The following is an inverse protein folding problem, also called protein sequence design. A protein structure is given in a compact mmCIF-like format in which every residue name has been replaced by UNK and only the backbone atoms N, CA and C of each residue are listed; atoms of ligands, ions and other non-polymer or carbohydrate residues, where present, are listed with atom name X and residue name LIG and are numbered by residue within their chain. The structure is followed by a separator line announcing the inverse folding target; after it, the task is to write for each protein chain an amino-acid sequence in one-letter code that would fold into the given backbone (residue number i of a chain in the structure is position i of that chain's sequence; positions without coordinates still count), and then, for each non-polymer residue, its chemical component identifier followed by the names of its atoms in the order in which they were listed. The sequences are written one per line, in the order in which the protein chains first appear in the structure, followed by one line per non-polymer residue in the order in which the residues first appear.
data_IF_512400399067
#
_entry.id   IF_512400399067
#
_cell.length_a   1.000
_cell.length_b   1.000
_cell.length_c   1.000
_cell.angle_alpha   90.00
_cell.angle_beta   90.00
_cell.angle_gamma   90.00
#
_symmetry.space_group_name_H-M   'P 1'
#
loop_
_entity.id
_entity.type
_entity.pdbx_description
1 polymer ?
#
# COMPACT_ATOMS: atom_id res chain seq x y z
N UNK A 1 -13.67 11.28 -18.86
CA UNK A 1 -13.16 12.06 -17.84
C UNK A 1 -11.58 11.43 -18.47
N UNK A 2 -10.70 12.04 -19.21
CA UNK A 2 -9.01 11.72 -19.10
C UNK A 2 -8.41 11.94 -18.18
N UNK A 3 -7.95 11.45 -17.55
CA UNK A 3 -6.98 11.20 -16.33
C UNK A 3 -5.58 11.85 -17.53
N UNK A 4 -5.16 13.37 -17.07
CA UNK A 4 -4.28 13.60 -17.49
C UNK A 4 -2.92 13.34 -16.37
N UNK A 5 -2.09 12.54 -16.60
CA UNK A 5 -0.91 11.80 -15.71
C UNK A 5 -0.25 13.84 -15.26
N UNK A 6 -0.23 14.20 -14.02
CA UNK A 6 1.25 15.07 -13.41
C UNK A 6 2.59 14.60 -13.98
N UNK A 7 2.92 15.25 -14.72
CA UNK A 7 4.32 15.45 -14.97
C UNK A 7 4.89 15.21 -14.05
N UNK A 8 6.43 14.40 -14.15
CA UNK A 8 7.41 14.40 -13.50
C UNK A 8 7.50 14.76 -12.12
N UNK A 9 7.82 16.33 -13.15
CA UNK A 9 8.11 17.41 -12.59
C UNK A 9 7.22 18.36 -11.83
N UNK A 10 6.26 17.93 -11.69
CA UNK A 10 4.97 18.62 -10.95
C UNK A 10 4.79 17.48 -9.81
N UNK A 11 4.72 16.23 -9.73
CA UNK A 11 5.16 15.58 -8.87
C UNK A 11 6.40 15.58 -7.73
N UNK A 12 7.30 15.91 -8.18
CA UNK A 12 8.95 16.18 -7.75
C UNK A 12 8.49 17.70 -6.58
N UNK A 13 7.63 18.49 -7.02
CA UNK A 13 7.47 20.16 -6.99
C UNK A 13 6.13 19.82 -5.58
N UNK A 14 4.91 19.18 -5.75
CA UNK A 14 4.30 18.29 -4.96
C UNK A 14 5.02 17.82 -3.80
N UNK A 15 5.81 16.98 -4.06
CA UNK A 15 6.49 15.89 -2.71
C UNK A 15 7.49 16.72 -2.10
N UNK A 16 8.01 17.53 -2.58
CA UNK A 16 8.74 18.38 -2.21
C UNK A 16 8.23 19.54 -0.90
N UNK A 17 7.04 20.25 -1.26
CA UNK A 17 6.15 20.90 -0.51
C UNK A 17 5.71 20.06 0.56
N UNK A 18 5.09 19.11 0.59
CA UNK A 18 4.73 18.53 1.37
C UNK A 18 5.96 17.61 2.05
N UNK A 19 6.80 17.47 2.39
CA UNK A 19 7.92 16.99 3.03
C UNK A 19 8.40 18.56 3.62
N UNK A 20 8.55 19.63 2.67
CA UNK A 20 8.50 20.63 3.58
C UNK A 20 7.95 21.00 4.86
N UNK A 21 6.30 21.19 4.87
CA UNK A 21 5.09 21.10 5.41
C UNK A 21 5.09 20.10 6.43
N UNK A 22 5.60 19.21 6.44
CA UNK A 22 5.15 18.18 7.48
C UNK A 22 6.70 18.14 8.31
N UNK A 23 7.84 18.75 8.00
CA UNK A 23 8.89 18.66 8.60
C UNK A 23 8.74 20.46 9.82
N UNK A 24 7.92 20.82 9.00
CA UNK A 24 7.35 22.49 10.02
C UNK A 24 6.95 22.01 11.10
N UNK A 25 6.41 20.87 11.59
CA UNK A 25 5.41 20.15 12.23
C UNK A 25 6.25 19.80 13.50
N UNK A 26 7.49 19.45 13.76
CA UNK A 26 8.58 19.17 14.28
C UNK A 26 8.17 18.15 15.33
N UNK A 27 6.67 17.17 14.89
CA UNK A 27 6.84 15.80 15.43
C UNK A 27 8.10 14.85 15.01
N UNK A 28 8.51 13.96 16.25
CA UNK A 28 9.94 13.36 16.05
C UNK A 28 9.18 11.60 14.89
N UNK A 29 8.17 11.18 15.32
CA UNK A 29 7.57 10.37 14.38
C UNK A 29 7.23 11.35 12.66
N UNK A 30 7.12 12.30 12.61
CA UNK A 30 6.94 12.59 11.07
C UNK A 30 8.45 12.92 10.36
N UNK A 31 9.26 13.13 10.77
CA UNK A 31 10.92 13.21 10.79
C UNK A 31 11.27 12.11 10.10
N UNK A 32 11.28 11.22 11.03
CA UNK A 32 11.26 9.56 10.78
C UNK A 32 10.14 8.95 9.10
N UNK A 33 9.20 9.62 9.44
CA UNK A 33 8.18 9.11 7.97
C UNK A 33 8.93 9.94 6.40
N UNK A 34 9.56 11.17 7.00
CA UNK A 34 10.00 11.92 5.78
C UNK A 34 11.47 11.36 5.46
N UNK A 35 12.11 10.72 6.12
CA UNK A 35 13.58 9.83 6.09
C UNK A 35 12.93 8.76 5.24
N UNK A 36 11.81 7.96 5.19
CA UNK A 36 11.06 6.82 4.88
C UNK A 36 10.62 7.42 3.59
N UNK A 37 10.14 8.30 2.98
CA UNK A 37 9.41 9.13 2.10
C UNK A 37 10.93 8.76 0.84
N UNK A 38 12.03 10.07 1.61
CA UNK A 38 13.56 10.10 0.68
C UNK A 38 13.96 8.80 0.60
N UNK A 39 13.88 7.84 1.03
CA UNK A 39 14.88 6.55 0.59
C UNK A 39 14.02 5.71 -0.03
N UNK A 40 12.52 5.67 -0.56
CA UNK A 40 11.57 5.36 -1.24
C UNK A 40 11.36 6.34 -2.18
N UNK A 41 11.72 6.97 -2.83
CA UNK A 41 11.60 8.28 -3.74
C UNK A 41 11.32 7.82 -5.08
N UNK A 42 12.39 6.65 -5.80
CA UNK A 42 12.15 6.34 -7.12
C UNK A 42 10.92 5.56 -7.14
N UNK A 43 10.98 4.39 -5.96
CA UNK A 43 9.84 3.54 -6.00
C UNK A 43 8.47 4.20 -6.38
N UNK A 44 8.41 5.52 -5.45
CA UNK A 44 7.01 5.88 -5.52
C UNK A 44 6.76 6.48 -6.82
N UNK A 45 7.99 7.35 -7.32
CA UNK A 45 8.06 7.71 -8.58
C UNK A 45 7.66 6.51 -9.60
N UNK A 46 8.19 5.76 -9.52
CA UNK A 46 7.56 4.64 -10.96
C UNK A 46 5.84 4.22 -10.18
N UNK A 47 6.15 3.73 -9.03
CA UNK A 47 4.42 4.02 -9.20
C UNK A 47 3.18 4.52 -9.55
N UNK A 48 3.98 5.88 -9.55
CA UNK A 48 3.09 7.15 -10.06
C UNK A 48 3.19 7.21 -11.61
N UNK A 49 3.67 6.45 -12.19
CA UNK A 49 4.33 6.55 -13.91
C UNK A 49 3.87 5.13 -14.61
N UNK A 50 3.26 4.10 -13.20
CA UNK A 50 2.98 2.69 -13.99
C UNK A 50 1.10 2.86 -13.64
N UNK A 51 0.30 2.06 -14.33
CA UNK A 51 -0.93 1.93 -14.54
C UNK A 51 -1.36 0.66 -13.64
N UNK A 52 -0.63 0.45 -12.52
CA UNK A 52 -0.93 -0.64 -11.30
C UNK A 52 -1.14 -0.12 -10.13
N UNK A 53 -2.88 -0.32 -9.66
CA UNK A 53 -3.37 -0.40 -8.69
C UNK A 53 -3.03 -1.25 -7.53
N UNK A 54 -2.69 -0.51 -6.16
CA UNK A 54 -2.35 -1.07 -4.89
C UNK A 54 -4.08 -1.95 -4.95
N UNK A 55 -5.29 -1.43 -5.02
CA UNK A 55 -6.32 -2.09 -4.90
C UNK A 55 -6.71 -3.24 -4.54
N UNK A 56 -5.89 -4.57 -5.60
CA UNK A 56 -5.73 -5.48 -5.71
C UNK A 56 -5.15 -6.17 -4.23
N UNK A 57 -3.91 -5.63 -3.81
CA UNK A 57 -3.44 -5.76 -2.95
C UNK A 57 -3.53 -5.72 -1.45
N UNK A 58 -4.37 -4.28 -1.58
CA UNK A 58 -5.15 -4.00 -0.42
C UNK A 58 -6.64 -4.49 0.20
N UNK A 59 -6.98 -5.31 -1.30
CA UNK A 59 -8.32 -6.12 -1.25
C UNK A 59 -7.82 -7.58 -0.65
N UNK A 60 -6.91 -8.06 -1.02
CA UNK A 60 -6.50 -9.13 -0.44
C UNK A 60 -6.03 -9.01 1.35
N UNK A 61 -5.37 -8.20 1.02
CA UNK A 61 -5.09 -7.84 2.75
C UNK A 61 -6.52 -7.68 3.58
N UNK A 62 -6.98 -7.07 3.52
CA UNK A 62 -8.11 -6.78 3.94
C UNK A 62 -9.26 -8.00 4.17
N UNK A 63 -9.21 -9.05 3.26
CA UNK A 63 -9.96 -10.20 3.70
C UNK A 63 -9.12 -11.43 3.90
N UNK A 64 -7.74 -11.16 4.20
CA UNK A 64 -7.02 -12.09 5.21
C UNK A 64 -7.01 -11.58 6.37
N UNK A 65 -6.99 -10.18 6.65
CA UNK A 65 -7.43 -9.31 8.23
C UNK A 65 -8.93 -10.11 8.76
N UNK A 66 -9.70 -9.57 7.52
CA UNK A 66 -11.38 -10.10 7.67
C UNK A 66 -11.24 -11.67 8.75
N UNK A 67 -10.81 -12.66 7.64
CA UNK A 67 -10.37 -14.02 7.93
C UNK A 67 -9.80 -14.58 9.28
N UNK A 68 -8.56 -13.88 9.78
CA UNK A 68 -7.83 -13.63 10.88
C UNK A 68 -8.98 -13.10 12.18
N UNK A 69 -9.86 -12.17 11.63
CA UNK A 69 -10.62 -11.90 12.55
C UNK A 69 -11.77 -12.68 13.03
N UNK A 70 -12.45 -13.33 11.93
CA UNK A 70 -13.43 -14.49 12.31
C UNK A 70 -12.77 -15.82 12.72
N UNK A 71 -11.93 -16.19 12.78
CA UNK A 71 -11.12 -17.13 13.35
C UNK A 71 -10.90 -17.41 14.56
N UNK A 72 -11.38 -18.23 15.72
CA UNK A 72 -11.47 -18.56 16.72
C UNK A 72 -10.02 -19.45 16.92
N UNK A 73 -9.08 -18.30 16.90
CA UNK A 73 -7.62 -19.52 16.45
C UNK A 73 -7.53 -20.37 15.86
N UNK A 74 -5.49 -20.23 15.56
CA UNK A 74 -5.34 -21.53 14.62
C UNK A 74 -4.34 -22.46 15.57
N UNK A 75 -4.01 -23.31 16.07
CA UNK A 75 -2.71 -24.04 16.46
C UNK A 75 -1.37 -23.55 15.39
N UNK A 76 -1.51 -24.48 13.69
CA UNK A 76 -0.16 -23.90 13.14
C UNK A 76 -0.89 -22.85 11.80
N UNK A 77 0.44 -22.21 11.92
CA UNK A 77 0.28 -21.39 10.29
C UNK A 77 -0.14 -22.17 9.51
N UNK A 78 0.15 -22.91 9.22
CA UNK A 78 -0.36 -24.27 8.01
C UNK A 78 -1.46 -24.35 7.76
N UNK A 79 -2.53 -24.14 9.05
CA UNK A 79 -3.61 -24.58 9.11
C UNK A 79 -4.42 -22.93 8.59
N UNK A 80 -4.21 -21.89 9.37
CA UNK A 80 -4.73 -20.78 9.02
C UNK A 80 -4.50 -20.52 7.28
N UNK A 81 -3.25 -20.87 6.54
CA UNK A 81 -2.66 -20.49 5.46
C UNK A 81 -3.40 -21.13 4.52
N UNK A 82 -4.09 -22.31 4.70
CA UNK A 82 -4.74 -23.23 4.00
C UNK A 82 -6.72 -22.59 4.06
N UNK A 83 -6.48 -22.41 5.18
CA UNK A 83 -8.37 -21.18 5.15
C UNK A 83 -8.18 -20.34 4.09
N UNK A 84 -6.80 -19.44 4.11
CA UNK A 84 -6.97 -18.30 3.24
C UNK A 84 -7.11 -18.70 1.67
N UNK A 85 -5.82 -19.73 1.71
CA UNK A 85 -6.29 -20.50 0.11
C UNK A 85 -7.37 -20.54 -0.20
N UNK A 86 -8.22 -21.82 0.66
CA UNK A 86 -9.54 -22.32 0.02
C UNK A 86 -10.65 -20.79 -0.05
N UNK A 87 -10.44 -19.39 0.52
CA UNK A 87 -11.67 -18.94 0.66
C UNK A 87 -10.62 -17.93 -0.47
N UNK A 88 -9.88 -17.76 -0.21
CA UNK A 88 -8.88 -16.73 -1.72
C UNK A 88 -8.89 -17.22 -2.73
N UNK A 89 -8.15 -18.69 -3.09
CA UNK A 89 -7.97 -19.00 -4.43
C UNK A 89 -9.36 -19.94 -5.08
N UNK A 90 -10.28 -19.92 -4.52
CA UNK A 90 -11.52 -20.12 -5.17
C UNK A 90 -12.53 -18.77 -6.05
N UNK A 91 -11.73 -17.13 -4.95
CA UNK A 91 -11.98 -15.62 -6.08
C UNK A 91 -11.33 -15.61 -7.11
N UNK A 92 -10.18 -16.55 -7.09
CA UNK A 92 -9.13 -16.03 -7.96
C UNK A 92 -9.13 -17.42 -9.60
N UNK A 93 -10.03 -18.15 -9.49
CA UNK A 93 -10.24 -18.55 -10.61
C UNK A 93 -11.07 -18.47 -11.30
N UNK A 94 -11.86 -17.90 -11.00
CA UNK A 94 -13.70 -17.56 -11.29
C UNK A 94 -13.12 -15.92 -12.43
N UNK A 95 -12.28 -15.71 -13.29
CA UNK A 95 -11.95 -15.01 -14.20
C UNK A 95 -11.43 -15.39 -15.67
#
# INVERSE_FOLDING_TARGET
MTYTPLTTNELTIIAHSFVQKLKAYRVAQMINRCQVLARYKEGIKCGFETKFSNGRTEGINNRIKTIKRVACGYRYFTAFKTRIYLIIGHQIQTN
#
